data_IF_875506900836
#
_entry.id   IF_875506900836
#
_cell.length_a   1.000
_cell.length_b   1.000
_cell.length_c   1.000
_cell.angle_alpha   90.00
_cell.angle_beta   90.00
_cell.angle_gamma   90.00
#
_symmetry.space_group_name_H-M   'P 1'
#
loop_
_entity.id
_entity.type
_entity.pdbx_description
1 polymer ?
#
# COMPACT_ATOMS: atom_id res chain seq x y z
N UNK A 1 62.63 -32.05 -38.06
CA UNK A 1 62.32 -30.92 -38.25
C UNK A 1 60.99 -30.39 -37.33
N UNK A 2 60.95 -29.90 -36.28
CA UNK A 2 59.75 -30.05 -35.09
C UNK A 2 59.49 -28.77 -35.12
N UNK A 3 58.36 -28.63 -35.59
CA UNK A 3 56.91 -27.68 -35.61
C UNK A 3 56.22 -27.70 -33.80
N UNK A 4 56.42 -27.25 -32.80
CA UNK A 4 55.68 -26.96 -32.23
C UNK A 4 54.76 -25.73 -31.91
N UNK A 5 53.23 -26.47 -31.76
CA UNK A 5 52.25 -25.44 -31.90
C UNK A 5 51.88 -25.00 -30.54
N UNK A 6 52.01 -23.68 -30.20
CA UNK A 6 51.72 -23.36 -28.99
C UNK A 6 50.18 -22.91 -29.33
N UNK A 7 49.78 -23.40 -28.16
CA UNK A 7 48.15 -23.49 -27.47
C UNK A 7 47.98 -22.32 -26.58
N UNK A 8 47.38 -21.26 -27.06
CA UNK A 8 47.30 -20.16 -26.41
C UNK A 8 45.61 -20.55 -25.73
N UNK A 9 45.47 -20.91 -24.68
CA UNK A 9 44.94 -21.00 -23.58
C UNK A 9 43.89 -19.61 -23.30
N UNK A 10 43.02 -18.94 -24.16
CA UNK A 10 42.44 -17.97 -23.87
C UNK A 10 41.30 -18.02 -22.72
N UNK A 11 41.61 -17.65 -21.30
CA UNK A 11 40.85 -17.88 -20.16
C UNK A 11 39.71 -16.45 -19.93
N UNK A 12 38.64 -17.15 -20.90
CA UNK A 12 37.38 -16.03 -20.76
C UNK A 12 37.17 -15.73 -19.22
N UNK A 13 37.13 -14.25 -18.57
CA UNK A 13 36.27 -14.29 -17.46
C UNK A 13 35.00 -14.07 -17.77
N UNK A 14 34.14 -14.94 -17.04
CA UNK A 14 33.40 -14.46 -16.80
C UNK A 14 32.79 -13.92 -15.84
N UNK A 15 32.53 -12.37 -16.18
CA UNK A 15 31.63 -11.58 -15.25
C UNK A 15 30.37 -12.00 -14.46
N UNK A 16 30.48 -12.65 -13.54
CA UNK A 16 29.30 -13.12 -13.13
C UNK A 16 28.73 -11.25 -12.04
N UNK A 17 28.06 -10.85 -13.06
CA UNK A 17 27.65 -9.46 -12.25
C UNK A 17 26.36 -10.02 -11.56
N UNK A 18 26.52 -9.93 -10.31
CA UNK A 18 25.63 -10.63 -9.23
C UNK A 18 24.84 -9.22 -8.94
N UNK A 19 23.68 -9.41 -9.34
CA UNK A 19 22.65 -8.11 -9.25
C UNK A 19 22.21 -8.18 -7.49
N UNK A 20 22.92 -7.36 -7.07
CA UNK A 20 22.47 -7.03 -5.63
C UNK A 20 21.13 -6.52 -6.12
N UNK A 21 19.97 -7.50 -5.89
CA UNK A 21 18.94 -6.61 -5.40
C UNK A 21 19.07 -5.63 -4.28
N UNK A 22 18.89 -4.71 -4.18
CA UNK A 22 18.79 -3.97 -3.13
C UNK A 22 17.62 -4.04 -2.12
N UNK A 23 18.32 -4.41 -0.61
CA UNK A 23 16.85 -4.80 -0.16
C UNK A 23 15.84 -3.61 0.29
N UNK A 24 14.71 -3.77 -0.18
CA UNK A 24 14.59 -3.05 -0.19
C UNK A 24 14.27 -1.64 1.19
N UNK A 25 14.09 -0.36 0.72
CA UNK A 25 13.94 0.76 1.84
C UNK A 25 12.76 0.44 2.72
N UNK A 26 11.93 -0.51 2.61
CA UNK A 26 10.95 -0.86 3.21
C UNK A 26 11.51 -1.61 4.70
N UNK A 27 12.64 -1.84 4.77
CA UNK A 27 13.28 -2.58 6.12
C UNK A 27 13.98 -1.95 7.35
N UNK A 28 14.16 -0.13 6.94
CA UNK A 28 14.61 0.64 7.50
C UNK A 28 14.01 2.32 7.84
N UNK A 29 12.73 2.08 7.29
CA UNK A 29 11.99 3.58 7.68
C UNK A 29 11.25 3.92 8.89
N UNK A 30 11.48 5.29 8.76
CA UNK A 30 10.65 5.11 10.26
C UNK A 30 9.70 6.21 10.01
N UNK A 31 8.61 6.04 10.45
CA UNK A 31 7.51 7.02 10.53
C UNK A 31 7.69 8.61 10.87
N UNK A 32 7.59 8.97 9.67
CA UNK A 32 7.93 10.45 9.43
C UNK A 32 6.10 11.33 8.72
N UNK A 33 5.14 10.62 8.94
CA UNK A 33 3.97 11.06 7.84
C UNK A 33 2.80 11.16 8.39
N UNK A 34 2.91 10.17 9.89
CA UNK A 34 1.30 9.95 10.46
C UNK A 34 1.45 10.23 12.03
N UNK A 35 0.43 10.50 12.88
CA UNK A 35 1.04 10.27 13.66
C UNK A 35 -0.29 9.85 14.63
N UNK A 36 -0.49 9.29 15.82
CA UNK A 36 -1.60 8.91 16.76
C UNK A 36 -2.42 10.18 16.98
N UNK A 37 -3.79 9.17 17.18
CA UNK A 37 -5.14 10.33 16.96
C UNK A 37 -5.46 10.43 15.35
N UNK A 38 -4.83 10.36 14.00
CA UNK A 38 -5.03 10.54 12.90
C UNK A 38 -6.22 10.26 12.34
N UNK A 39 -7.03 10.68 11.51
CA UNK A 39 -8.35 10.59 11.13
C UNK A 39 -8.57 10.89 9.91
N UNK A 40 -9.20 9.52 8.59
CA UNK A 40 -9.19 9.93 7.23
C UNK A 40 -10.37 9.69 6.97
N UNK A 41 -10.98 10.45 5.85
CA UNK A 41 -12.40 10.01 5.34
C UNK A 41 -12.25 10.26 4.03
N UNK A 42 -12.56 9.06 3.43
CA UNK A 42 -12.57 8.52 2.06
C UNK A 42 -14.19 8.78 1.78
N UNK A 43 -14.69 9.42 -0.08
CA UNK A 43 -15.74 8.83 -0.80
C UNK A 43 -15.67 7.90 -1.60
N UNK A 44 -16.43 6.60 -1.56
CA UNK A 44 -16.15 5.71 -2.80
C UNK A 44 -17.42 6.37 -3.72
N UNK A 45 -16.77 6.76 -4.97
CA UNK A 45 -17.39 6.28 -6.28
C UNK A 45 -17.51 5.54 -7.31
N UNK A 46 -18.33 5.01 -7.86
CA UNK A 46 -18.66 4.13 -8.52
C UNK A 46 -18.93 4.34 -9.84
N UNK A 47 -18.42 3.86 -11.09
CA UNK A 47 -19.08 3.95 -12.33
C UNK A 47 -19.56 2.98 -12.74
N UNK A 48 -21.28 3.36 -13.10
CA UNK A 48 -21.85 2.27 -13.85
C UNK A 48 -21.93 2.99 -15.42
N UNK A 49 -20.76 2.92 -15.89
CA UNK A 49 -21.06 3.47 -17.67
C UNK A 49 -20.88 4.99 -18.12
N UNK A 50 -21.74 5.60 -17.85
CA UNK A 50 -21.52 6.96 -18.09
C UNK A 50 -22.07 8.40 -16.75
N UNK A 51 -22.13 7.80 -15.55
CA UNK A 51 -22.35 7.98 -14.53
C UNK A 51 -21.56 7.27 -13.24
N UNK A 52 -21.31 8.54 -12.57
CA UNK A 52 -20.72 8.10 -11.44
C UNK A 52 -21.10 8.35 -10.04
N UNK A 53 -21.45 7.32 -9.69
CA UNK A 53 -22.58 7.52 -8.22
C UNK A 53 -21.37 7.44 -7.01
N UNK A 54 -22.41 7.93 -5.63
CA UNK A 54 -21.37 7.98 -4.25
C UNK A 54 -22.00 6.23 -3.96
N UNK A 55 -20.91 5.63 -3.57
CA UNK A 55 -21.46 4.37 -3.01
C UNK A 55 -20.91 4.12 -2.31
N UNK A 56 -20.21 5.03 -1.45
CA UNK A 56 -19.74 4.56 0.03
C UNK A 56 -18.81 5.41 0.61
N UNK A 57 -18.32 5.04 1.77
CA UNK A 57 -17.50 5.83 2.56
C UNK A 57 -16.18 5.01 3.23
N UNK A 58 -15.05 5.21 2.74
CA UNK A 58 -13.92 4.39 3.94
C UNK A 58 -13.61 5.19 4.86
N UNK A 59 -13.00 4.81 6.02
CA UNK A 59 -12.38 5.75 7.33
C UNK A 59 -11.34 5.00 8.07
N UNK A 60 -9.93 5.79 7.68
CA UNK A 60 -9.16 4.96 7.94
C UNK A 60 -8.89 5.66 9.63
N UNK A 61 -8.74 5.07 11.02
CA UNK A 61 -8.22 5.88 12.44
C UNK A 61 -7.12 5.30 12.72
N UNK A 62 -6.10 5.90 13.41
CA UNK A 62 -4.89 5.67 13.69
C UNK A 62 -4.71 6.04 14.70
N UNK A 63 -4.40 5.07 16.38
CA UNK A 63 -4.31 5.35 17.63
C UNK A 63 -3.13 4.72 17.88
N UNK A 64 -2.55 5.12 18.75
CA UNK A 64 -1.22 4.46 20.10
C UNK A 64 -2.01 3.47 20.87
N UNK A 65 -1.34 2.09 20.59
CA UNK A 65 -1.52 1.78 21.67
C UNK A 65 -0.28 0.74 22.26
N UNK A 66 -0.45 0.11 23.22
CA UNK A 66 0.79 -0.97 23.87
C UNK A 66 -0.25 -2.62 23.74
N UNK A 67 0.60 -3.26 23.17
CA UNK A 67 0.46 -4.62 22.97
C UNK A 67 1.31 -5.60 23.30
N UNK A 68 1.77 -6.59 24.23
CA UNK A 68 2.12 -7.52 24.86
C UNK A 68 3.91 -6.35 24.78
N UNK A 69 3.38 -5.46 25.59
CA UNK A 69 4.66 -4.76 26.27
C UNK A 69 5.35 -3.70 25.07
N UNK A 70 4.92 -4.08 23.96
CA UNK A 70 5.51 -2.98 22.21
C UNK A 70 4.32 -1.67 21.62
N UNK A 71 5.00 -0.78 21.87
CA UNK A 71 4.27 0.12 21.84
C UNK A 71 4.10 0.23 20.08
N UNK A 72 2.43 -0.03 19.51
CA UNK A 72 1.97 -0.02 18.11
C UNK A 72 1.30 1.18 17.83
N UNK A 73 1.19 1.36 16.46
CA UNK A 73 0.10 1.77 16.06
C UNK A 73 -1.08 1.20 15.82
N UNK A 74 -2.40 1.06 16.10
CA UNK A 74 -3.65 0.07 15.59
C UNK A 74 -4.26 1.00 14.64
N UNK A 75 -4.48 0.35 13.53
CA UNK A 75 -4.74 1.37 12.10
C UNK A 75 -6.04 0.51 12.02
N UNK A 76 -6.68 1.22 11.91
CA UNK A 76 -8.25 0.61 11.61
C UNK A 76 -8.93 1.23 10.28
N UNK A 77 -8.90 0.72 9.37
CA UNK A 77 -9.76 0.76 7.80
C UNK A 77 -11.10 0.39 8.10
N UNK A 78 -12.26 1.06 7.31
CA UNK A 78 -13.69 0.47 7.65
C UNK A 78 -14.34 0.99 6.68
N UNK A 79 -14.93 0.13 5.77
CA UNK A 79 -15.64 0.67 4.36
C UNK A 79 -16.45 0.39 4.83
N UNK A 80 -18.06 0.79 3.61
CA UNK A 80 -19.49 0.52 4.28
C UNK A 80 -20.05 1.60 2.65
N UNK A 81 -21.16 0.41 2.29
CA UNK A 81 -21.79 0.78 1.38
C UNK A 81 -21.98 1.76 1.47
N UNK A 82 -23.26 3.19 0.74
CA UNK A 82 -24.35 4.09 1.29
C UNK A 82 -25.40 3.55 1.55
N UNK A 83 -26.46 3.66 2.39
CA UNK A 83 -27.70 2.93 2.72
C UNK A 83 -28.53 2.80 1.23
N UNK A 84 -28.20 3.97 0.28
CA UNK A 84 -29.02 3.71 -1.00
C UNK A 84 -28.38 2.75 -1.56
N UNK A 85 -27.60 2.43 -1.56
CA UNK A 85 -27.27 1.30 -2.71
C UNK A 85 -27.14 -0.16 -1.68
N UNK A 86 -27.50 -0.39 -0.62
CA UNK A 86 -27.00 -1.38 0.09
C UNK A 86 -28.27 -2.89 -0.44
N UNK A 87 -29.02 -2.46 -1.33
CA UNK A 87 -30.06 -3.19 -2.10
C UNK A 87 -29.49 -4.14 -2.96
N UNK A 88 -28.67 -3.25 -3.82
CA UNK A 88 -27.74 -3.69 -4.65
C UNK A 88 -26.59 -4.72 -4.85
N UNK A 89 -25.82 -3.91 -4.05
CA UNK A 89 -24.41 -4.73 -3.19
C UNK A 89 -23.74 -4.06 -1.95
N UNK A 90 -23.85 -4.65 -0.62
CA UNK A 90 -23.53 -4.19 0.46
C UNK A 90 -22.36 -4.85 0.40
N UNK A 91 -21.34 -3.42 1.11
CA UNK A 91 -20.18 -3.85 1.77
C UNK A 91 -19.80 -3.66 3.38
N UNK A 92 -19.68 -4.24 4.09
CA UNK A 92 -19.21 -4.15 5.61
C UNK A 92 -17.53 -4.61 5.55
N UNK A 93 -16.68 -4.01 5.39
CA UNK A 93 -15.33 -4.35 5.70
C UNK A 93 -14.90 -3.65 7.06
N UNK A 94 -13.80 -4.34 7.35
CA UNK A 94 -12.80 -4.31 8.65
C UNK A 94 -11.75 -4.64 8.36
N UNK A 95 -10.63 -3.67 8.11
CA UNK A 95 -9.04 -4.11 8.19
C UNK A 95 -8.10 -3.47 9.18
N UNK A 96 -7.74 -3.89 10.02
CA UNK A 96 -7.04 -3.97 11.26
C UNK A 96 -5.28 -4.22 11.07
N UNK A 97 -4.23 -3.39 11.10
CA UNK A 97 -3.30 -3.74 11.38
C UNK A 97 -2.69 -3.12 12.53
N UNK A 98 -1.54 -3.87 12.91
CA UNK A 98 -0.33 -3.27 14.87
C UNK A 98 0.36 -2.89 14.34
N UNK A 99 1.08 -2.35 13.60
CA UNK A 99 2.77 -1.41 13.19
C UNK A 99 3.11 -0.97 14.60
N UNK A 100 4.20 -1.97 15.04
CA UNK A 100 5.48 -1.47 16.03
C UNK A 100 5.94 0.42 15.53
N UNK A 101 6.17 0.76 16.42
CA UNK A 101 6.46 2.40 16.49
C UNK A 101 8.32 2.19 15.77
N UNK A 102 9.06 1.44 16.21
CA UNK A 102 9.96 1.46 15.86
C UNK A 102 10.71 0.93 14.72
N UNK A 103 9.57 -0.17 13.93
CA UNK A 103 10.65 -0.96 12.94
C UNK A 103 9.36 -0.72 11.83
N UNK A 104 8.08 -0.13 12.23
CA UNK A 104 7.12 0.14 10.93
C UNK A 104 6.68 -1.32 10.62
N UNK A 105 7.13 -2.27 10.67
CA UNK A 105 6.91 -3.59 10.80
C UNK A 105 5.46 -3.90 11.14
N UNK A 106 4.44 -4.81 10.27
CA UNK A 106 3.33 -5.22 11.36
C UNK A 106 3.92 -6.74 12.35
N UNK A 107 2.84 -6.35 14.00
CA UNK A 107 2.67 -7.45 14.32
C UNK A 107 1.64 -8.17 14.30
N UNK A 108 0.34 -8.04 13.51
CA UNK A 108 -0.58 -8.35 13.41
C UNK A 108 -1.72 -7.51 12.62
N UNK A 109 -2.44 -7.97 11.91
CA UNK A 109 -3.34 -7.92 11.34
C UNK A 109 -4.31 -8.99 11.13
N UNK A 110 -5.74 -8.20 10.86
CA UNK A 110 -7.39 -8.50 11.20
C UNK A 110 -7.71 -7.89 9.88
N UNK A 111 -8.59 -9.06 9.05
CA UNK A 111 -9.23 -8.68 8.05
C UNK A 111 -11.14 -9.09 8.58
N UNK A 112 -12.00 -8.02 8.59
CA UNK A 112 -13.62 -8.90 8.72
C UNK A 112 -14.24 -8.72 7.14
N UNK A 113 -14.42 -9.02 6.31
CA UNK A 113 -14.69 -9.34 4.62
C UNK A 113 -16.27 -8.98 4.32
N UNK A 114 -17.04 -8.17 4.31
CA UNK A 114 -18.42 -8.90 4.02
C UNK A 114 -18.86 -8.38 2.35
N UNK A 115 -18.84 -8.68 1.47
CA UNK A 115 -18.78 -8.17 0.22
C UNK A 115 -20.26 -8.64 -0.75
N UNK A 116 -20.99 -8.30 -0.88
CA UNK A 116 -22.23 -9.25 -1.33
C UNK A 116 -22.57 -10.26 -0.84
N UNK A 117 -22.36 -10.87 0.38
CA UNK A 117 -22.41 -12.59 0.68
C UNK A 117 -20.99 -12.97 1.13
N UNK A 118 -20.40 -12.64 0.01
CA UNK A 118 -18.84 -13.29 0.81
C UNK A 118 -18.13 -12.88 2.07
N UNK A 119 -17.76 -13.48 2.53
CA UNK A 119 -17.53 -13.48 3.69
C UNK A 119 -15.38 -13.86 4.23
N UNK A 120 -15.05 -13.20 4.41
CA UNK A 120 -13.67 -13.26 5.04
C UNK A 120 -13.41 -12.99 6.36
N UNK A 121 -12.70 -13.73 7.27
CA UNK A 121 -12.26 -13.31 8.33
C UNK A 121 -10.70 -14.19 8.69
N UNK A 122 -9.98 -13.34 8.91
CA UNK A 122 -8.40 -13.74 8.79
C UNK A 122 -7.97 -13.22 10.29
N UNK A 123 -7.02 -13.57 10.66
CA UNK A 123 -6.34 -13.11 11.96
C UNK A 123 -5.02 -13.73 11.50
N UNK A 124 -3.89 -12.79 11.46
CA UNK A 124 -2.38 -13.11 11.13
C UNK A 124 -1.47 -12.32 12.27
N UNK A 125 -0.10 -13.08 12.84
CA UNK A 125 0.66 -12.98 13.45
C UNK A 125 1.80 -12.77 13.07
N UNK A 126 2.53 -11.82 13.08
CA UNK A 126 4.13 -11.75 12.37
C UNK A 126 4.94 -11.41 13.36
N UNK A 127 6.23 -12.66 13.26
CA UNK A 127 7.28 -12.96 14.39
C UNK A 127 8.71 -12.81 12.80
N UNK A 128 8.81 -11.12 13.01
CA UNK A 128 10.19 -11.24 12.01
C UNK A 128 11.13 -11.30 12.41
N UNK A 129 11.54 -11.77 13.58
CA UNK A 129 12.82 -12.03 14.02
C UNK A 129 13.16 -13.60 13.66
N UNK A 130 12.05 -14.74 13.77
CA UNK A 130 11.43 -15.64 13.11
C UNK A 130 11.52 -15.88 11.64
N UNK A 131 10.89 -14.31 10.98
CA UNK A 131 10.60 -14.80 9.93
C UNK A 131 9.67 -15.62 9.42
N UNK A 132 8.72 -15.61 10.47
CA UNK A 132 7.40 -16.12 10.40
C UNK A 132 6.04 -15.46 10.48
N UNK A 133 4.56 -15.93 9.81
CA UNK A 133 3.39 -15.32 9.99
C UNK A 133 2.86 -16.57 10.78
N UNK A 134 2.00 -16.38 11.22
CA UNK A 134 0.81 -17.35 11.68
C UNK A 134 -0.58 -17.10 11.28
N UNK A 135 -1.18 -17.95 10.72
CA UNK A 135 -2.20 -17.94 10.05
C UNK A 135 -3.47 -18.97 10.25
N UNK A 136 -4.73 -19.00 10.27
CA UNK A 136 -5.61 -20.14 10.87
C UNK A 136 -4.54 -21.39 11.43
N UNK A 137 -3.52 -21.29 12.56
CA UNK A 137 -2.93 -21.92 13.26
C UNK A 137 -1.66 -22.69 12.50
N UNK A 138 -1.53 -22.38 11.20
CA UNK A 138 -0.71 -22.59 10.97
C UNK A 138 0.59 -21.39 10.48
N UNK A 139 2.13 -21.94 10.14
CA UNK A 139 3.06 -21.14 10.36
C UNK A 139 3.27 -21.25 8.85
N UNK A 140 3.59 -19.67 8.69
CA UNK A 140 4.13 -19.42 7.13
C UNK A 140 5.64 -18.90 7.20
N UNK A 141 6.63 -19.51 6.30
CA UNK A 141 8.10 -18.43 6.13
C UNK A 141 7.28 -17.34 5.21
N UNK A 142 7.88 -16.47 5.97
CA UNK A 142 7.77 -15.06 5.37
C UNK A 142 9.23 -14.13 5.00
N UNK A 143 9.50 -13.81 4.06
CA UNK A 143 10.57 -12.37 3.96
C UNK A 143 10.71 -11.71 5.16
N UNK A 144 12.45 -10.97 4.93
CA UNK A 144 12.07 -9.55 6.23
C UNK A 144 11.39 -8.29 5.79
N UNK A 145 11.35 -8.17 6.36
CA UNK A 145 10.07 -6.86 6.30
C UNK A 145 8.88 -7.05 5.55
N UNK A 146 8.40 -8.61 5.31
CA UNK A 146 7.13 -8.43 4.84
C UNK A 146 6.14 -7.16 5.67
N UNK A 147 4.94 -6.89 5.00
CA UNK A 147 3.76 -5.99 5.25
C UNK A 147 2.67 -6.79 5.04
N UNK A 148 1.40 -6.00 6.19
CA UNK A 148 0.58 -6.93 5.46
C UNK A 148 -0.56 -5.35 4.79
N UNK A 149 -1.59 -5.64 4.34
CA UNK A 149 -2.43 -4.56 3.09
C UNK A 149 -2.40 -2.94 3.54
N UNK A 150 -2.79 -3.01 4.93
CA UNK A 150 -2.53 -1.57 5.46
C UNK A 150 -1.19 -0.76 5.82
N UNK A 151 -0.46 -1.89 6.81
CA UNK A 151 0.84 -1.75 6.94
C UNK A 151 1.77 -1.12 5.50
N UNK A 152 1.61 -1.71 4.50
CA UNK A 152 2.06 -1.17 3.35
C UNK A 152 1.51 -0.19 2.81
N UNK A 153 0.32 0.23 2.93
CA UNK A 153 -0.19 1.62 2.50
C UNK A 153 0.29 2.97 3.22
N UNK A 154 0.50 2.31 4.71
CA UNK A 154 1.23 3.39 5.74
C UNK A 154 2.69 4.01 5.63
N UNK A 155 3.02 2.49 5.27
CA UNK A 155 4.56 2.65 5.02
C UNK A 155 4.83 3.40 3.38
N UNK A 156 3.80 3.21 2.85
CA UNK A 156 4.03 3.77 1.28
C UNK A 156 4.26 5.71 1.17
N UNK A 157 3.50 6.10 2.59
CA UNK A 157 3.71 6.96 2.51
C UNK A 157 5.01 7.94 3.56
N UNK A 158 5.59 6.98 4.06
CA UNK A 158 7.01 7.26 4.44
C UNK A 158 8.02 6.82 3.91
N UNK A 159 7.56 6.69 2.21
CA UNK A 159 8.48 6.82 1.03
C UNK A 159 8.55 8.27 1.15
N UNK A 160 10.60 8.65 0.87
CA UNK A 160 11.00 9.58 0.06
C UNK A 160 11.28 9.46 -1.50
N UNK A 161 9.90 10.32 -2.16
CA UNK A 161 9.52 10.32 -3.33
C UNK A 161 10.51 11.25 -4.35
N UNK A 162 11.45 12.00 -3.03
CA UNK A 162 12.08 13.15 -3.83
C UNK A 162 13.57 12.25 -4.29
N UNK A 163 13.51 10.95 -3.47
CA UNK A 163 15.06 10.18 -4.30
C UNK A 163 15.11 9.91 -5.52
N UNK A 164 13.75 9.61 -5.48
CA UNK A 164 13.28 8.69 -7.53
C UNK A 164 12.85 9.26 -8.69
N UNK A 165 12.79 8.71 -9.64
CA UNK A 165 12.93 8.90 -10.89
C UNK A 165 11.98 8.83 -11.19
N UNK A 166 10.88 9.13 -12.35
CA UNK A 166 9.88 8.79 -12.77
C UNK A 166 10.35 7.00 -13.58
N UNK A 167 9.15 6.41 -13.21
CA UNK A 167 9.58 4.91 -13.82
C UNK A 167 10.70 3.51 -12.27
N UNK A 168 10.86 4.52 -11.56
CA UNK A 168 11.31 3.90 -10.38
C UNK A 168 10.54 2.60 -9.82
N UNK A 169 10.79 1.97 -9.76
CA UNK A 169 9.95 0.64 -9.19
C UNK A 169 10.88 0.23 -7.22
N UNK A 170 9.79 0.44 -6.42
CA UNK A 170 10.12 0.54 -4.90
C UNK A 170 9.58 -0.97 -4.22
N UNK A 171 10.47 -1.97 -4.01
CA UNK A 171 9.67 -3.56 -4.15
C UNK A 171 9.45 -3.89 -2.61
N UNK A 172 8.48 -4.06 -2.39
CA UNK A 172 8.20 -5.08 -0.98
C UNK A 172 7.51 -6.24 -0.94
N UNK A 173 7.54 -7.32 0.11
CA UNK A 173 6.52 -8.15 0.14
C UNK A 173 5.71 -8.16 0.99
N UNK A 174 4.81 -8.88 0.47
CA UNK A 174 3.24 -8.60 1.16
C UNK A 174 2.51 -9.69 1.56
N UNK A 175 2.03 -10.14 2.69
CA UNK A 175 1.64 -11.38 3.15
C UNK A 175 -0.25 -11.30 2.93
N UNK A 176 -0.72 -11.59 2.53
CA UNK A 176 -2.30 -12.24 2.30
C UNK A 176 -2.40 -13.57 1.64
N UNK A 177 -3.87 -14.23 2.32
CA UNK A 177 -4.53 -14.85 2.22
C UNK A 177 -3.87 -16.03 1.96
N UNK A 178 -2.93 -16.28 3.23
CA UNK A 178 -1.72 -17.28 3.68
C UNK A 178 -0.93 -17.73 2.37
N UNK A 179 -0.32 -16.26 1.46
CA UNK A 179 0.61 -16.41 0.53
C UNK A 179 1.54 -15.17 0.73
N UNK A 180 3.03 -15.19 0.35
CA UNK A 180 3.58 -14.19 0.13
C UNK A 180 3.89 -13.53 -1.27
N UNK A 181 3.79 -12.32 -1.76
CA UNK A 181 3.63 -11.47 -2.87
C UNK A 181 4.59 -10.43 -2.88
N UNK A 182 5.26 -10.74 -3.80
CA UNK A 182 6.66 -9.57 -4.43
C UNK A 182 5.84 -8.72 -5.27
N UNK A 183 5.48 -7.30 -4.22
CA UNK A 183 5.21 -6.07 -5.43
C UNK A 183 6.16 -5.24 -5.30
N UNK A 184 5.36 -4.28 -6.15
CA UNK A 184 6.01 -2.49 -5.95
C UNK A 184 5.60 -1.49 -6.03
N UNK A 185 5.70 -0.28 -5.99
CA UNK A 185 5.01 0.65 -5.90
C UNK A 185 5.85 1.64 -7.32
N UNK A 186 5.35 1.29 -8.12
CA UNK A 186 6.31 2.62 -9.56
C UNK A 186 5.63 4.19 -9.08
N UNK A 187 6.93 4.84 -9.06
CA UNK A 187 6.86 5.98 -9.01
C UNK A 187 6.58 7.01 -10.57
N UNK A 188 5.65 7.35 -10.63
CA UNK A 188 5.02 8.30 -12.29
C UNK A 188 5.90 10.15 -12.10
N UNK A 189 5.42 10.21 -11.36
CA UNK A 189 6.35 11.69 -10.92
C UNK A 189 4.90 12.48 -10.71
N UNK A 190 5.16 13.65 -10.95
CA UNK A 190 4.45 14.95 -10.07
C UNK A 190 3.33 15.46 -11.11
N UNK A 191 2.06 16.16 -11.12
CA UNK A 191 0.75 16.44 -11.47
C UNK A 191 0.17 17.02 -10.79
N UNK A 192 -0.98 17.84 -11.31
CA UNK A 192 -1.90 19.12 -10.51
C UNK A 192 -3.58 17.94 -10.21
N UNK A 193 -3.68 17.43 -9.17
CA UNK A 193 -4.79 16.90 -9.13
C UNK A 193 -5.99 17.40 -8.57
N UNK A 194 -7.23 17.89 -9.04
CA UNK A 194 -8.98 18.01 -8.59
C UNK A 194 -9.58 17.81 -7.71
N UNK A 195 -9.21 17.59 -6.64
CA UNK A 195 -10.86 17.28 -6.21
C UNK A 195 -11.99 18.28 -5.54
N UNK A 196 -12.63 17.73 -4.53
CA UNK A 196 -13.74 18.24 -4.25
C UNK A 196 -13.29 19.11 -3.41
N UNK A 197 -12.19 18.88 -2.47
CA UNK A 197 -11.57 19.71 -1.64
C UNK A 197 -10.75 21.00 -2.16
N UNK A 198 -10.15 21.01 -3.70
CA UNK A 198 -9.29 21.72 -4.19
C UNK A 198 -8.45 21.23 -5.38
N UNK A 199 -7.84 22.23 -5.84
CA UNK A 199 -6.71 21.64 -6.99
C UNK A 199 -5.02 21.51 -6.20
N UNK A 200 -4.51 20.50 -6.31
CA UNK A 200 -3.05 19.66 -5.38
C UNK A 200 -2.04 19.52 -6.35
N UNK A 201 -0.99 19.84 -5.99
CA UNK A 201 0.34 18.96 -6.42
C UNK A 201 0.05 17.93 -5.85
N UNK A 202 0.55 16.89 -7.09
CA UNK A 202 0.54 15.53 -6.06
C UNK A 202 1.72 14.15 -6.39
N UNK A 203 1.84 13.97 -5.91
CA UNK A 203 3.03 12.62 -6.16
C UNK A 203 1.92 11.38 -6.55
N UNK A 204 2.61 11.20 -7.97
CA UNK A 204 1.43 9.77 -8.49
C UNK A 204 2.14 8.85 -8.83
N UNK A 205 1.72 7.81 -8.10
CA UNK A 205 1.77 6.35 -7.66
C UNK A 205 1.08 5.27 -8.61
N UNK A 206 1.93 3.96 -9.01
CA UNK A 206 1.18 3.26 -9.72
C UNK A 206 1.62 1.88 -8.58
N UNK A 207 0.68 1.31 -8.07
CA UNK A 207 0.86 -0.16 -6.91
C UNK A 207 0.43 -1.28 -8.33
N UNK A 208 1.56 -2.64 -8.47
CA UNK A 208 1.23 -3.52 -8.44
C UNK A 208 0.36 -4.24 -7.78
N UNK A 209 -0.35 -4.62 -8.34
CA UNK A 209 -2.10 -5.20 -7.37
C UNK A 209 -1.99 -6.80 -7.62
N UNK A 210 -2.23 -7.22 -6.43
CA UNK A 210 -2.81 -8.81 -6.64
C UNK A 210 -4.45 -9.10 -7.50
N UNK A 211 -4.68 -9.99 -8.49
CA UNK A 211 -5.59 -10.24 -8.32
C UNK A 211 -6.64 -10.69 -7.89
N UNK A 212 -7.65 -10.02 -7.76
CA UNK A 212 -8.46 -10.79 -6.54
C UNK A 212 -9.91 -10.05 -6.88
N UNK A 213 -10.84 -10.40 -6.08
CA UNK A 213 -12.36 -10.69 -5.80
C UNK A 213 -12.78 -9.39 -6.65
N UNK A 214 -12.01 -8.44 -6.47
CA UNK A 214 -12.76 -6.80 -7.17
C UNK A 214 -11.85 -6.36 -7.94
N UNK A 215 -10.32 -6.38 -7.42
CA UNK A 215 -9.69 -5.72 -8.47
C UNK A 215 -9.30 -6.70 -9.29
N UNK A 216 -8.40 -5.99 -10.58
CA UNK A 216 -7.55 -6.66 -11.96
C UNK A 216 -6.56 -6.73 -11.16
N UNK A 217 -5.74 -7.40 -11.41
CA UNK A 217 -4.30 -7.72 -11.11
C UNK A 217 -3.43 -6.75 -12.05
N UNK A 218 -2.02 -6.54 -11.84
CA UNK A 218 -1.30 -5.80 -12.49
C UNK A 218 -0.93 -4.55 -12.39
N UNK A 219 -0.81 -3.05 -13.00
CA UNK A 219 -0.08 -2.27 -13.41
C UNK A 219 -1.55 -1.16 -12.93
N UNK A 220 -2.79 -1.21 -12.66
CA UNK A 220 -4.00 -0.60 -13.21
C UNK A 220 -4.86 0.60 -12.44
N UNK A 221 -4.20 0.07 -11.00
CA UNK A 221 -4.84 1.47 -10.30
C UNK A 221 -3.59 2.16 -10.17
N UNK A 222 -4.52 4.04 -10.34
CA UNK A 222 -3.49 4.70 -9.56
C UNK A 222 -3.68 5.56 -8.49
N UNK A 223 -2.32 5.97 -7.55
CA UNK A 223 -2.67 6.79 -6.74
C UNK A 223 -2.08 8.26 -6.73
N UNK A 224 -2.72 8.96 -6.16
CA UNK A 224 -2.08 10.60 -6.35
C UNK A 224 -2.31 10.61 -4.65
N UNK A 225 -0.53 10.80 -4.14
CA UNK A 225 -0.96 11.53 -2.69
C UNK A 225 -0.44 12.69 -2.49
N UNK A 226 -0.75 13.36 -1.54
CA UNK A 226 -0.24 14.88 -1.67
C UNK A 226 1.19 15.24 -1.45
N UNK A 227 1.85 16.13 -1.88
CA UNK A 227 3.68 16.57 -2.41
C UNK A 227 3.88 16.94 -1.16
N UNK A 228 3.44 17.07 0.48
CA UNK A 228 3.63 16.90 1.57
C UNK A 228 4.37 16.50 2.39
N UNK A 229 4.66 16.63 3.38
CA UNK A 229 5.18 15.13 4.13
C UNK A 229 4.28 14.30 4.87
N UNK A 230 2.83 14.77 4.78
CA UNK A 230 2.48 13.46 5.15
C UNK A 230 1.26 12.67 4.18
N UNK A 231 2.14 12.85 3.13
CA UNK A 231 1.74 11.90 1.83
C UNK A 231 0.14 11.27 1.85
N UNK A 232 -0.79 12.21 1.91
CA UNK A 232 -2.30 11.83 2.40
C UNK A 232 -2.47 11.08 0.95
N UNK A 233 -3.20 10.32 0.37
CA UNK A 233 -3.75 9.77 -0.56
C UNK A 233 -4.84 10.67 -0.63
N UNK A 234 -5.17 11.71 -1.90
CA UNK A 234 -5.98 12.31 -2.33
C UNK A 234 -6.86 11.77 -3.29
N UNK A 235 -6.23 11.22 -4.12
CA UNK A 235 -7.64 10.29 -5.17
C UNK A 235 -6.81 9.18 -5.34
N UNK A 236 -7.45 8.06 -5.20
CA UNK A 236 -7.38 6.55 -5.96
C UNK A 236 -8.44 6.09 -6.98
N UNK A 237 -8.08 5.64 -7.83
CA UNK A 237 -8.84 5.82 -8.84
C UNK A 237 -8.31 4.25 -9.57
N UNK A 238 -9.13 3.13 -9.80
CA UNK A 238 -8.89 1.94 -10.29
C UNK A 238 -9.93 1.16 -11.06
N UNK A 239 -9.76 0.79 -12.45
CA UNK A 239 -10.79 -0.35 -12.95
C UNK A 239 -10.86 -1.35 -12.14
N UNK A 240 -11.93 -1.94 -11.99
CA UNK A 240 -12.93 -3.07 -11.37
C UNK A 240 -12.89 -4.04 -12.27
N UNK A 241 -13.38 -5.10 -11.44
CA UNK A 241 -14.04 -6.54 -13.00
C UNK A 241 -15.12 -5.71 -13.29
N UNK A 242 -15.87 -5.22 -13.00
CA UNK A 242 -17.00 -4.68 -14.01
C UNK A 242 -17.19 -3.10 -13.51
N UNK A 243 -16.95 -2.02 -14.72
CA UNK A 243 -16.69 -0.65 -13.94
C UNK A 243 -15.35 -0.30 -13.22
N UNK A 244 -15.44 1.46 -12.93
CA UNK A 244 -13.97 1.34 -12.15
C UNK A 244 -14.61 1.92 -10.94
N UNK A 245 -13.93 2.06 -9.69
CA UNK A 245 -13.80 2.59 -8.78
C UNK A 245 -13.11 4.26 -8.11
N UNK A 246 -13.40 4.63 -8.01
CA UNK A 246 -12.54 6.00 -7.36
C UNK A 246 -12.81 6.21 -6.45
N UNK A 247 -11.99 6.43 -5.17
CA UNK A 247 -11.93 7.08 -3.45
C UNK A 247 -11.36 8.71 -3.71
N UNK A 248 -11.88 9.65 -3.36
CA UNK A 248 -11.37 11.13 -2.86
C UNK A 248 -11.12 11.28 -1.58
N UNK A 249 -10.41 11.68 -0.74
CA UNK A 249 -10.36 11.91 0.47
C UNK A 249 -11.25 13.24 0.79
N UNK A 250 -12.04 13.17 1.54
CA UNK A 250 -13.01 14.15 1.99
C UNK A 250 -12.97 15.11 3.07
N UNK A 251 -12.58 14.55 4.14
CA UNK A 251 -11.98 14.62 5.59
C UNK A 251 -10.58 14.22 6.01
N UNK A 252 -10.35 15.24 7.02
CA UNK A 252 -8.90 14.41 7.96
C UNK A 252 -8.64 15.03 9.04
N UNK A 253 -8.50 14.63 10.34
CA UNK A 253 -8.38 14.86 11.73
C UNK A 253 -6.91 14.71 11.80
N UNK A 254 -5.67 15.56 13.03
CA UNK A 254 -4.85 15.25 13.68
C UNK A 254 -3.82 15.01 12.58
N UNK A 255 -3.52 15.57 11.33
CA UNK A 255 -2.64 15.05 10.19
C UNK A 255 -1.18 15.47 11.64
N UNK A 256 -0.22 14.84 11.45
CA UNK A 256 0.97 15.26 11.67
C UNK A 256 1.86 15.91 11.38
N UNK A 257 1.69 16.81 10.06
CA UNK A 257 2.28 17.94 9.74
C UNK A 257 1.09 19.23 8.65
N UNK A 258 1.09 20.37 8.35
CA UNK A 258 0.46 21.03 7.91
C UNK A 258 0.06 20.33 6.71
N UNK A 259 -1.02 20.02 6.50
CA UNK A 259 -1.86 19.68 4.82
C UNK A 259 -1.36 21.13 3.51
N UNK A 260 -0.34 20.31 3.18
CA UNK A 260 0.15 21.19 1.84
C UNK A 260 -0.26 20.88 0.43
N UNK A 261 0.50 21.37 -0.19
CA UNK A 261 0.08 21.07 -1.68
C UNK A 261 -0.73 21.68 -2.38
N UNK A 262 -1.70 22.77 -1.88
CA UNK A 262 -2.74 23.11 -2.48
C UNK A 262 -2.34 24.46 -3.70
N UNK A 263 -2.40 24.46 -4.80
CA UNK A 263 -2.42 24.94 -5.76
C UNK A 263 -3.58 26.41 -5.89
N UNK A 264 -2.68 27.57 -5.46
CA UNK A 264 -3.51 28.74 -5.27
C UNK A 264 -3.63 29.21 -6.55
N UNK A 265 -4.92 28.75 -7.54
CA UNK A 265 -5.36 29.74 -8.94
C UNK A 265 -5.47 31.32 -8.27
N UNK A 266 -4.33 31.92 -8.93
CA UNK A 266 -4.34 33.33 -9.25
C UNK A 266 -5.50 33.81 -10.41
#
# INVERSE_FOLDING_TARGET
MNGIRKIVLSMGLVVFSAHLFAQSDFCSTRNTSFKDGERLTFRIYYNMGFVWINAGNVHFNTDAEEVNGHKVYHIVGEGKTAKSYEWFYKVRDKYETYIDKETMLPERFVRNVNEGGFKINQDVSFDHTKSEAVSDKKTYPIPKCTQDVLSAIYFARNIDYNKHKPGDKIFFNMFLDNKVYSLYIKYVGKEEVTTKMGTYSAIKIVPLLIEGTIFKGGEKMTIWVTDDENHLPLRIDSPILVGSIKADLVGFDKLRHPFGGIVNKE
#
